data_IF_440561693119
#
_entry.id   IF_440561693119
#
_cell.length_a   1.000
_cell.length_b   1.000
_cell.length_c   1.000
_cell.angle_alpha   90.00
_cell.angle_beta   90.00
_cell.angle_gamma   90.00
#
_symmetry.space_group_name_H-M   'P 1'
#
loop_
_entity.id
_entity.type
_entity.pdbx_description
1 polymer ?
#
# COMPACT_ATOMS: atom_id res chain seq x y z
N UNK A 1 25.41 43.25 17.67
CA UNK A 1 24.26 43.62 18.82
C UNK A 1 23.41 42.75 18.77
N UNK A 2 22.68 42.07 20.24
CA UNK A 2 21.72 40.89 20.10
C UNK A 2 20.49 41.74 19.74
N UNK A 3 19.25 40.66 19.46
CA UNK A 3 17.82 40.79 19.50
C UNK A 3 16.97 39.94 20.16
N UNK A 4 16.39 40.37 21.54
CA UNK A 4 15.97 39.12 22.22
C UNK A 4 14.57 39.36 22.49
N UNK A 5 13.25 39.06 21.92
CA UNK A 5 11.87 38.95 22.08
C UNK A 5 11.08 38.20 22.38
N UNK A 6 12.00 36.64 22.78
CA UNK A 6 11.72 35.61 23.17
C UNK A 6 10.60 35.42 24.49
N UNK A 7 9.81 34.23 24.34
CA UNK A 7 8.74 34.27 24.71
C UNK A 7 7.94 34.67 25.34
N UNK A 8 7.23 35.38 24.48
CA UNK A 8 5.84 35.95 23.85
C UNK A 8 4.87 35.06 23.41
N UNK A 9 4.18 36.23 23.21
CA UNK A 9 2.66 35.86 22.37
C UNK A 9 2.88 36.65 20.86
N UNK A 10 3.72 36.32 20.39
CA UNK A 10 3.88 36.87 19.23
C UNK A 10 3.27 36.57 18.11
N UNK A 11 2.73 36.42 17.05
CA UNK A 11 1.97 35.90 16.16
C UNK A 11 2.25 36.23 14.33
N UNK A 12 2.03 35.58 13.59
CA UNK A 12 1.90 35.48 12.53
C UNK A 12 3.78 35.23 12.15
N UNK A 13 3.92 36.06 10.57
CA UNK A 13 5.52 35.67 10.00
C UNK A 13 6.28 36.21 10.34
N UNK A 14 7.64 36.26 10.21
CA UNK A 14 9.45 36.41 10.80
C UNK A 14 9.12 37.96 9.43
N UNK A 15 8.71 39.09 10.21
CA UNK A 15 9.07 40.14 8.81
C UNK A 15 10.81 39.94 8.18
N UNK A 16 10.73 40.16 6.94
CA UNK A 16 11.66 39.87 5.65
C UNK A 16 12.91 41.26 6.59
N UNK A 17 11.95 42.09 6.21
CA UNK A 17 13.17 43.59 7.26
C UNK A 17 13.90 42.74 7.98
N UNK A 18 14.10 42.01 9.16
CA UNK A 18 15.17 41.91 9.94
C UNK A 18 16.35 41.52 9.45
N UNK A 19 16.32 40.85 8.17
CA UNK A 19 17.32 40.38 7.32
C UNK A 19 18.46 41.92 6.53
N UNK A 20 17.60 43.13 7.36
CA UNK A 20 18.37 44.43 6.40
C UNK A 20 19.64 44.81 7.98
N UNK A 21 18.73 44.28 9.31
CA UNK A 21 20.18 44.07 10.38
C UNK A 21 21.08 43.79 10.42
N UNK A 22 22.03 44.47 9.56
CA UNK A 22 23.45 43.29 9.00
C UNK A 22 24.63 43.28 10.35
N UNK A 23 24.38 43.76 11.22
CA UNK A 23 25.08 43.88 12.53
C UNK A 23 24.53 42.91 13.36
N UNK A 24 23.50 42.21 13.46
CA UNK A 24 23.31 41.35 14.32
C UNK A 24 23.69 40.27 14.67
N UNK A 25 24.20 40.25 16.04
CA UNK A 25 24.83 39.11 16.73
C UNK A 25 24.48 37.84 17.19
N UNK A 26 23.14 38.41 17.88
CA UNK A 26 21.96 37.09 18.06
C UNK A 26 20.67 37.49 17.89
N UNK A 27 19.99 36.51 17.64
CA UNK A 27 18.73 36.45 17.37
C UNK A 27 18.06 35.24 18.21
N UNK A 28 17.38 35.95 19.31
CA UNK A 28 16.07 34.99 19.91
C UNK A 28 14.72 35.28 19.45
N UNK A 29 14.13 34.89 19.56
CA UNK A 29 12.86 34.28 18.94
C UNK A 29 11.84 33.29 19.08
N UNK A 30 12.45 32.20 20.35
CA UNK A 30 11.70 31.00 21.06
C UNK A 30 10.52 31.61 21.81
N UNK A 31 9.69 30.40 22.15
CA UNK A 31 9.06 30.74 23.11
C UNK A 31 7.78 31.70 22.34
N UNK A 32 8.02 31.58 21.48
CA UNK A 32 6.63 32.57 20.53
C UNK A 32 5.33 31.78 19.43
N UNK A 33 4.45 32.48 18.42
CA UNK A 33 3.39 31.80 18.29
C UNK A 33 3.67 32.15 16.74
N UNK A 34 5.23 32.44 16.54
CA UNK A 34 4.94 32.86 14.89
C UNK A 34 5.22 31.81 13.89
N UNK A 35 4.72 31.57 13.01
CA UNK A 35 4.18 31.24 11.54
C UNK A 35 4.79 31.20 10.43
N UNK A 36 4.92 30.67 9.14
CA UNK A 36 5.13 30.68 8.25
C UNK A 36 6.61 30.43 7.93
N UNK A 37 7.45 30.67 6.91
CA UNK A 37 8.57 30.11 6.34
C UNK A 37 10.02 31.43 7.15
N UNK A 38 10.68 30.52 7.37
CA UNK A 38 12.45 31.29 7.88
C UNK A 38 12.91 31.74 6.39
N UNK A 39 12.69 33.51 6.73
CA UNK A 39 13.08 34.50 5.84
C UNK A 39 14.11 34.04 5.48
N UNK A 40 14.31 34.35 3.61
CA UNK A 40 15.42 33.80 2.59
C UNK A 40 16.24 35.15 2.92
N UNK A 41 15.62 36.69 3.48
CA UNK A 41 16.59 37.68 3.91
C UNK A 41 17.85 37.46 4.88
N UNK A 42 17.20 36.47 6.04
CA UNK A 42 18.57 36.30 6.71
C UNK A 42 19.54 35.76 6.06
N UNK A 43 19.53 35.40 4.99
CA UNK A 43 21.13 35.14 4.43
C UNK A 43 21.96 36.18 4.04
N UNK A 44 21.99 37.48 4.47
CA UNK A 44 22.31 38.99 4.52
C UNK A 44 22.84 39.12 5.96
N UNK A 45 22.54 38.04 7.32
CA UNK A 45 23.10 38.60 8.63
C UNK A 45 24.47 38.20 8.93
N UNK A 46 25.51 38.51 8.29
CA UNK A 46 26.99 37.85 7.89
C UNK A 46 27.48 37.92 9.52
N UNK A 47 26.83 38.68 10.75
CA UNK A 47 27.49 39.03 11.67
C UNK A 47 26.75 38.27 12.65
N UNK A 48 25.77 37.31 11.85
CA UNK A 48 25.03 36.54 13.41
C UNK A 48 26.12 34.89 13.61
N UNK A 49 25.59 35.01 15.20
CA UNK A 49 26.52 33.98 16.12
C UNK A 49 25.51 32.90 16.55
N UNK A 50 24.55 33.54 17.04
CA UNK A 50 23.57 32.43 18.03
C UNK A 50 21.83 32.93 17.34
N UNK A 51 21.50 32.07 17.12
CA UNK A 51 19.95 31.69 16.43
C UNK A 51 18.70 31.23 17.23
N UNK A 52 18.44 31.53 17.73
CA UNK A 52 17.00 30.60 18.54
C UNK A 52 15.84 30.80 18.19
N UNK A 53 14.98 29.74 17.04
CA UNK A 53 13.86 30.41 16.46
C UNK A 53 12.85 29.01 17.17
N UNK A 54 13.31 28.13 18.12
CA UNK A 54 12.51 27.48 18.89
C UNK A 54 11.34 27.29 19.46
N UNK A 55 10.26 26.26 19.56
CA UNK A 55 8.94 26.83 20.33
C UNK A 55 8.51 27.67 19.62
N UNK A 56 7.86 27.70 18.54
CA UNK A 56 7.47 28.52 17.25
C UNK A 56 6.07 27.23 16.54
N UNK A 57 5.91 27.99 15.55
CA UNK A 57 4.92 27.33 14.85
C UNK A 57 5.08 27.65 12.88
N UNK A 58 6.15 27.82 12.85
CA UNK A 58 7.53 27.82 11.75
C UNK A 58 7.62 26.53 10.53
N UNK A 59 7.18 27.16 9.40
CA UNK A 59 6.86 25.97 8.44
C UNK A 59 7.43 25.81 7.21
N UNK A 60 7.40 25.25 6.35
CA UNK A 60 8.60 24.68 5.27
C UNK A 60 10.05 23.81 5.08
N UNK A 61 10.91 24.03 4.53
CA UNK A 61 12.19 23.92 4.64
C UNK A 61 12.96 24.76 5.30
N UNK A 62 13.84 23.68 5.81
CA UNK A 62 15.22 24.79 6.53
C UNK A 62 16.27 25.61 5.21
N UNK A 63 16.37 26.68 4.96
CA UNK A 63 17.04 27.58 3.64
C UNK A 63 18.31 27.41 3.69
N UNK A 64 19.10 26.71 2.60
CA UNK A 64 20.28 26.74 2.29
C UNK A 64 21.14 27.58 2.70
N UNK A 65 20.44 28.93 2.49
CA UNK A 65 21.65 29.81 2.91
C UNK A 65 22.38 29.78 4.46
N UNK A 66 21.84 29.13 5.44
CA UNK A 66 22.54 28.32 6.72
C UNK A 66 23.98 27.87 6.35
N UNK A 67 24.39 27.25 4.73
CA UNK A 67 25.31 26.77 4.60
C UNK A 67 26.40 27.53 4.49
N UNK A 68 26.16 28.95 4.12
CA UNK A 68 26.80 29.87 4.61
C UNK A 68 27.55 30.51 5.57
N UNK A 69 26.93 30.25 6.86
CA UNK A 69 27.16 30.34 8.52
C UNK A 69 27.84 29.33 8.78
N UNK A 70 29.20 29.18 8.56
CA UNK A 70 30.12 28.38 9.19
C UNK A 70 30.77 28.71 10.21
N UNK A 71 30.81 30.02 10.84
CA UNK A 71 31.12 30.77 12.21
C UNK A 71 30.10 30.69 13.03
N UNK A 72 28.95 30.12 12.90
CA UNK A 72 27.77 30.40 14.09
C UNK A 72 27.78 29.30 14.64
N UNK A 73 27.61 29.91 16.56
CA UNK A 73 28.28 29.37 17.28
C UNK A 73 26.54 28.26 17.77
N UNK A 74 25.36 28.71 17.75
CA UNK A 74 24.35 27.99 18.06
C UNK A 74 23.41 28.43 16.70
N UNK A 75 22.88 26.99 16.28
CA UNK A 75 21.39 27.54 15.72
C UNK A 75 20.11 26.57 16.60
N UNK A 76 19.50 26.84 17.07
CA UNK A 76 18.52 26.42 17.28
C UNK A 76 16.85 26.10 16.53
N UNK A 77 16.53 25.28 15.86
CA UNK A 77 15.47 25.32 15.12
C UNK A 77 14.25 23.98 15.71
N UNK A 78 14.74 23.87 16.82
CA UNK A 78 13.63 22.83 17.74
C UNK A 78 12.32 23.42 18.09
N UNK A 79 11.53 21.99 17.97
CA UNK A 79 9.94 22.05 18.43
C UNK A 79 9.37 23.02 17.48
N UNK A 80 9.26 22.80 15.99
CA UNK A 80 8.83 24.14 14.81
C UNK A 80 7.40 22.92 13.84
N UNK A 81 7.03 23.20 12.92
CA UNK A 81 6.90 22.70 12.00
C UNK A 81 7.39 22.58 10.73
N UNK A 82 9.20 22.91 10.98
CA UNK A 82 9.50 22.77 9.54
C UNK A 82 9.98 20.68 8.55
N UNK A 83 9.89 21.26 7.80
CA UNK A 83 9.32 19.74 6.73
C UNK A 83 10.77 19.48 5.65
N UNK A 84 11.37 18.59 5.27
CA UNK A 84 11.58 18.08 4.20
C UNK A 84 13.32 17.95 4.65
N UNK A 85 14.25 17.93 3.61
CA UNK A 85 15.94 17.99 4.13
C UNK A 85 16.37 18.43 4.56
N UNK A 86 17.60 18.40 5.48
CA UNK A 86 17.80 18.97 6.29
C UNK A 86 19.26 19.11 5.04
N UNK A 87 20.16 20.71 4.87
CA UNK A 87 21.17 20.86 4.52
C UNK A 87 22.24 20.16 4.97
N UNK A 88 23.25 20.24 4.15
CA UNK A 88 24.59 19.26 4.78
C UNK A 88 25.36 20.56 5.18
N UNK A 89 25.90 21.32 4.37
CA UNK A 89 26.73 22.61 4.76
C UNK A 89 26.78 23.46 6.04
N UNK A 90 28.21 23.93 6.24
CA UNK A 90 28.05 25.16 6.99
C UNK A 90 27.90 24.63 8.31
N UNK A 91 26.82 25.22 9.46
CA UNK A 91 26.63 25.00 10.55
C UNK A 91 26.00 23.28 10.80
N UNK A 92 25.46 22.86 9.67
CA UNK A 92 25.07 21.41 9.85
C UNK A 92 26.23 20.23 9.98
N UNK A 93 27.31 20.95 9.90
CA UNK A 93 28.43 20.36 9.99
C UNK A 93 28.56 19.62 11.21
N UNK A 94 28.01 20.17 12.23
CA UNK A 94 28.61 20.57 13.90
C UNK A 94 27.01 19.97 14.57
N UNK A 95 26.97 18.51 14.48
CA UNK A 95 25.53 18.63 15.44
C UNK A 95 25.74 18.58 16.79
N UNK A 96 26.44 19.25 17.49
CA UNK A 96 26.74 20.23 19.13
C UNK A 96 26.46 21.58 18.72
N UNK A 97 26.25 22.38 17.60
CA UNK A 97 25.94 23.60 17.26
C UNK A 97 24.09 23.39 17.13
N UNK A 98 23.78 22.66 16.40
CA UNK A 98 22.16 22.36 15.61
C UNK A 98 21.31 21.75 16.53
N UNK A 99 20.07 22.17 16.51
CA UNK A 99 19.12 21.55 17.38
C UNK A 99 17.53 21.69 16.73
N UNK A 100 17.05 20.15 16.10
CA UNK A 100 16.52 20.15 15.25
C UNK A 100 15.05 19.77 15.86
N UNK A 101 15.31 19.04 16.77
CA UNK A 101 14.32 18.35 17.70
C UNK A 101 12.95 18.27 17.33
N UNK A 102 11.48 17.62 17.75
CA UNK A 102 10.20 18.56 17.50
C UNK A 102 9.66 18.28 15.93
N UNK A 103 10.59 18.62 15.16
CA UNK A 103 10.30 18.55 13.89
C UNK A 103 10.12 17.23 12.79
N UNK A 104 8.71 16.62 12.87
CA UNK A 104 8.14 15.85 12.79
C UNK A 104 9.07 15.32 11.27
N UNK A 105 8.73 15.99 10.46
CA UNK A 105 9.06 16.15 8.58
C UNK A 105 10.00 16.12 8.04
N UNK A 106 10.73 16.66 9.18
CA UNK A 106 12.55 17.04 9.03
C UNK A 106 13.20 15.40 8.66
N UNK A 107 14.29 14.98 7.55
CA UNK A 107 14.70 14.06 7.53
C UNK A 107 16.56 14.87 7.02
N UNK A 108 17.50 13.89 6.95
CA UNK A 108 18.56 14.10 7.00
C UNK A 108 18.96 12.92 5.38
N UNK A 109 20.39 13.60 5.41
CA UNK A 109 20.69 12.11 4.21
C UNK A 109 21.91 11.64 5.21
N UNK A 110 22.60 12.25 6.08
CA UNK A 110 23.01 11.39 7.00
C UNK A 110 23.22 11.49 9.05
N UNK A 111 22.97 10.40 9.48
CA UNK A 111 22.59 10.73 10.70
C UNK A 111 22.91 11.54 12.13
N UNK A 112 23.99 12.60 11.36
CA UNK A 112 24.41 13.34 12.36
C UNK A 112 23.46 13.95 13.04
N UNK A 113 22.46 14.39 12.71
CA UNK A 113 21.63 15.11 13.48
C UNK A 113 20.70 14.27 13.99
N UNK A 114 20.71 13.13 14.13
CA UNK A 114 19.65 12.21 14.45
C UNK A 114 18.36 12.02 14.02
N UNK A 115 18.49 12.53 12.78
CA UNK A 115 17.04 12.90 11.65
C UNK A 115 16.60 10.86 11.07
N UNK A 116 15.61 10.92 10.73
CA UNK A 116 15.37 10.02 10.01
C UNK A 116 15.83 10.17 8.49
N UNK A 117 16.37 9.32 7.90
CA UNK A 117 16.76 9.53 6.38
C UNK A 117 15.65 9.51 5.70
N UNK A 118 16.03 10.43 4.85
CA UNK A 118 15.82 11.06 3.75
C UNK A 118 15.18 9.91 2.70
N UNK A 119 13.55 9.55 2.47
CA UNK A 119 13.37 8.40 1.57
C UNK A 119 13.31 9.08 0.15
N UNK A 120 14.09 8.85 -0.37
CA UNK A 120 13.81 8.84 -1.94
C UNK A 120 12.45 8.71 -2.53
N UNK A 121 12.14 9.08 -3.48
CA UNK A 121 10.64 8.72 -4.00
C UNK A 121 11.11 7.15 -4.61
N UNK A 122 12.07 6.69 -4.84
CA UNK A 122 12.33 4.87 -5.44
C UNK A 122 11.55 4.10 -4.88
N UNK A 123 11.61 4.44 -3.33
CA UNK A 123 11.16 3.39 -2.64
C UNK A 123 9.44 3.44 -2.26
N UNK A 124 8.84 4.20 -2.60
CA UNK A 124 7.34 4.52 -2.29
C UNK A 124 6.86 3.69 -3.79
N UNK A 125 7.32 3.85 -4.83
CA UNK A 125 7.21 3.19 -6.39
C UNK A 125 7.53 1.96 -6.18
N UNK A 126 8.38 1.31 -5.68
CA UNK A 126 8.80 -0.33 -5.12
C UNK A 126 7.72 -0.39 -4.65
N UNK A 127 7.12 -0.27 -3.15
CA UNK A 127 5.56 -0.82 -2.37
C UNK A 127 5.06 -0.47 -2.71
N UNK A 128 4.11 0.53 -3.57
CA UNK A 128 2.95 0.91 -4.48
C UNK A 128 2.72 -0.01 -5.55
N UNK A 129 4.59 -0.64 -6.69
CA UNK A 129 4.18 -1.77 -7.59
C UNK A 129 4.11 -3.16 -7.18
N UNK A 130 4.76 -2.97 -5.61
CA UNK A 130 4.32 -4.76 -5.03
C UNK A 130 2.72 -4.60 -4.60
N UNK A 131 2.27 -4.11 -4.18
CA UNK A 131 0.91 -4.08 -4.22
C UNK A 131 0.00 -3.92 -5.08
N UNK A 132 0.01 -3.51 -6.20
CA UNK A 132 -0.53 -3.58 -7.49
C UNK A 132 -0.29 -4.71 -8.06
N UNK A 133 1.01 -5.93 -7.60
CA UNK A 133 1.05 -7.08 -8.57
C UNK A 133 0.43 -8.13 -7.63
N UNK A 134 0.58 -7.81 -5.97
CA UNK A 134 -0.13 -8.78 -5.40
C UNK A 134 -1.48 -8.88 -5.55
N UNK A 135 -2.37 -7.52 -5.61
CA UNK A 135 -3.81 -7.15 -5.87
C UNK A 135 -3.73 -8.19 -7.34
N UNK A 136 -3.14 -7.99 -8.37
CA UNK A 136 -3.23 -8.61 -9.92
C UNK A 136 -2.91 -10.36 -9.70
N UNK A 137 -2.29 -10.86 -8.95
CA UNK A 137 -1.87 -12.06 -8.27
C UNK A 137 -3.08 -12.84 -7.70
N UNK A 138 -3.80 -12.09 -6.74
CA UNK A 138 -4.77 -12.47 -6.42
C UNK A 138 -6.10 -12.63 -6.63
N UNK A 139 -6.16 -11.72 -7.82
CA UNK A 139 -7.61 -11.62 -8.56
C UNK A 139 -7.42 -12.80 -9.46
N UNK A 140 -6.22 -13.24 -10.19
CA UNK A 140 -6.52 -14.18 -11.33
C UNK A 140 -6.46 -15.85 -10.65
N UNK A 141 -5.95 -15.81 -9.47
CA UNK A 141 -6.28 -17.04 -8.48
C UNK A 141 -7.24 -17.47 -7.96
N UNK A 142 -8.40 -16.23 -7.86
CA UNK A 142 -9.67 -16.10 -7.30
C UNK A 142 -10.30 -16.72 -8.95
N UNK A 143 -10.31 -16.29 -10.10
CA UNK A 143 -10.43 -16.18 -10.94
C UNK A 143 -10.36 -17.78 -11.57
N UNK A 144 -9.30 -18.25 -11.21
CA UNK A 144 -8.84 -20.19 -11.69
C UNK A 144 -9.83 -20.58 -10.78
N UNK A 145 -10.01 -20.41 -9.63
CA UNK A 145 -10.56 -21.46 -8.64
C UNK A 145 -12.24 -21.65 -8.59
N UNK A 146 -12.75 -20.00 -9.73
CA UNK A 146 -13.59 -20.14 -9.47
C UNK A 146 -14.14 -20.72 -11.06
N UNK A 147 -13.27 -21.10 -11.82
CA UNK A 147 -13.18 -21.63 -13.25
C UNK A 147 -13.51 -23.02 -13.16
N UNK A 148 -12.15 -23.27 -12.24
CA UNK A 148 -11.95 -24.99 -11.75
C UNK A 148 -13.44 -25.68 -10.67
N UNK A 149 -13.77 -24.97 -10.44
CA UNK A 149 -15.10 -25.05 -9.31
C UNK A 149 -16.58 -25.13 -10.30
N UNK A 150 -16.27 -24.47 -11.36
CA UNK A 150 -17.79 -24.34 -12.31
C UNK A 150 -17.49 -25.83 -13.01
N UNK A 151 -16.19 -26.28 -13.44
CA UNK A 151 -15.68 -27.46 -14.25
C UNK A 151 -16.06 -28.73 -13.50
N UNK A 152 -15.33 -28.39 -11.95
CA UNK A 152 -15.72 -29.89 -11.35
C UNK A 152 -17.52 -29.80 -10.92
N UNK A 153 -18.11 -28.75 -10.28
CA UNK A 153 -19.78 -29.09 -10.19
C UNK A 153 -20.28 -29.43 -11.94
N UNK A 154 -19.49 -28.89 -12.84
CA UNK A 154 -20.10 -29.38 -14.35
C UNK A 154 -20.00 -31.48 -14.71
N UNK A 155 -18.65 -31.86 -14.02
CA UNK A 155 -18.20 -33.11 -14.00
C UNK A 155 -19.12 -34.01 -12.81
N UNK A 156 -19.27 -33.07 -11.48
CA UNK A 156 -19.86 -34.18 -10.88
C UNK A 156 -21.60 -34.07 -11.69
N UNK A 157 -21.86 -33.02 -11.81
CA UNK A 157 -23.21 -33.38 -12.53
C UNK A 157 -23.66 -34.25 -13.87
N UNK A 158 -22.30 -34.71 -14.82
CA UNK A 158 -22.06 -35.66 -15.89
C UNK A 158 -22.17 -36.71 -15.08
N UNK A 159 -21.21 -36.85 -13.40
CA UNK A 159 -21.67 -38.45 -12.59
C UNK A 159 -22.63 -38.71 -12.63
N UNK A 160 -23.69 -37.38 -12.58
CA UNK A 160 -25.09 -37.73 -11.17
C UNK A 160 -25.85 -38.03 -12.93
N UNK A 161 -25.69 -37.89 -13.97
CA UNK A 161 -26.29 -37.80 -15.09
C UNK A 161 -25.36 -39.49 -15.86
N UNK A 162 -25.17 -40.40 -14.93
CA UNK A 162 -25.69 -42.23 -15.67
C UNK A 162 -27.28 -42.18 -15.86
N UNK A 163 -27.73 -42.23 -16.98
CA UNK A 163 -28.98 -42.26 -17.22
C UNK A 163 -29.07 -44.05 -16.94
N UNK A 164 -30.02 -44.58 -16.25
CA UNK A 164 -30.72 -45.53 -16.03
C UNK A 164 -31.50 -45.74 -17.38
N UNK A 165 -31.30 -46.76 -18.63
CA UNK A 165 -31.95 -46.75 -19.13
C UNK A 165 -33.71 -47.07 -18.83
N UNK A 166 -34.70 -45.92 -19.49
CA UNK A 166 -35.38 -45.87 -19.23
C UNK A 166 -36.41 -46.74 -20.25
N UNK A 167 -36.60 -48.05 -19.73
CA UNK A 167 -37.41 -49.03 -20.37
C UNK A 167 -38.87 -48.42 -20.58
N UNK A 168 -39.00 -47.68 -21.91
CA UNK A 168 -40.60 -47.27 -22.11
C UNK A 168 -39.99 -47.11 -23.84
N UNK A 169 -40.19 -47.96 -24.58
CA UNK A 169 -40.45 -48.19 -26.30
C UNK A 169 -41.03 -49.59 -26.11
N UNK A 170 -42.05 -49.80 -25.95
CA UNK A 170 -42.92 -51.02 -25.63
C UNK A 170 -43.53 -51.30 -27.16
N UNK A 171 -42.69 -51.51 -28.22
CA UNK A 171 -43.05 -51.82 -29.56
C UNK A 171 -44.38 -52.77 -28.76
N UNK A 172 -45.21 -52.16 -29.87
CA UNK A 172 -46.77 -52.89 -29.18
C UNK A 172 -46.78 -53.86 -30.65
N UNK A 173 -46.21 -54.90 -30.27
CA UNK A 173 -46.68 -55.88 -30.94
C UNK A 173 -47.94 -56.38 -31.61
N UNK A 174 -48.63 -56.30 -32.48
CA UNK A 174 -50.07 -56.78 -32.21
C UNK A 174 -50.35 -58.34 -32.13
N UNK A 175 -51.33 -58.96 -31.84
CA UNK A 175 -51.30 -60.15 -31.68
C UNK A 175 -50.98 -61.13 -33.27
N UNK A 176 -51.27 -60.36 -33.91
CA UNK A 176 -50.96 -60.69 -35.76
C UNK A 176 -49.59 -60.90 -36.20
N UNK A 177 -49.11 -59.89 -35.02
CA UNK A 177 -47.46 -60.41 -35.43
C UNK A 177 -46.85 -61.67 -34.78
N UNK A 178 -47.33 -61.81 -33.10
CA UNK A 178 -47.07 -62.85 -32.76
C UNK A 178 -47.37 -64.14 -33.65
N UNK A 179 -48.79 -64.43 -33.70
CA UNK A 179 -49.31 -65.48 -34.70
C UNK A 179 -48.20 -66.18 -35.64
N UNK A 180 -47.76 -64.52 -36.38
CA UNK A 180 -47.09 -64.63 -37.49
C UNK A 180 -45.58 -65.30 -37.03
N UNK A 181 -44.91 -64.96 -36.04
CA UNK A 181 -43.57 -65.44 -35.54
C UNK A 181 -43.58 -66.72 -35.24
N UNK A 182 -44.84 -67.48 -34.82
CA UNK A 182 -45.13 -68.79 -34.35
C UNK A 182 -45.70 -69.71 -34.82
N UNK A 183 -45.75 -69.47 -36.05
CA UNK A 183 -46.74 -70.32 -37.40
C UNK A 183 -47.68 -70.82 -36.59
N UNK A 184 -48.55 -69.80 -35.61
CA UNK A 184 -50.24 -70.50 -35.25
C UNK A 184 -49.74 -71.78 -34.00
N UNK A 185 -48.52 -71.95 -33.62
CA UNK A 185 -48.31 -73.16 -32.67
C UNK A 185 -48.82 -74.29 -33.58
N UNK A 186 -48.71 -74.64 -34.51
CA UNK A 186 -48.44 -75.79 -34.91
C UNK A 186 -47.86 -77.05 -34.13
N UNK A 187 -49.04 -78.02 -34.31
CA UNK A 187 -48.53 -79.56 -32.88
C UNK A 187 -46.99 -80.11 -32.80
N UNK A 188 -46.30 -79.96 -34.14
CA UNK A 188 -44.87 -80.65 -34.23
C UNK A 188 -43.64 -79.80 -33.28
N UNK A 189 -44.14 -78.69 -32.86
CA UNK A 189 -43.43 -77.97 -31.93
C UNK A 189 -43.38 -78.44 -30.27
N UNK A 190 -44.00 -79.69 -29.73
CA UNK A 190 -44.32 -80.24 -28.53
C UNK A 190 -43.45 -80.88 -27.81
N UNK A 191 -42.49 -81.45 -28.87
CA UNK A 191 -41.49 -82.60 -27.91
C UNK A 191 -40.56 -81.51 -27.74
N UNK A 192 -40.48 -80.25 -27.47
CA UNK A 192 -39.13 -79.74 -26.98
C UNK A 192 -39.65 -78.97 -25.69
N UNK A 193 -40.41 -79.01 -25.18
CA UNK A 193 -41.00 -78.60 -23.90
C UNK A 193 -41.42 -79.36 -22.76
N UNK A 194 -40.85 -81.14 -22.89
CA UNK A 194 -40.46 -81.85 -21.94
C UNK A 194 -39.66 -81.79 -21.66
N UNK A 195 -38.64 -81.90 -22.05
CA UNK A 195 -36.94 -81.47 -21.95
C UNK A 195 -36.49 -80.81 -20.95
N UNK A 196 -36.94 -79.76 -20.99
CA UNK A 196 -36.49 -78.18 -20.22
C UNK A 196 -36.84 -78.64 -18.72
N UNK A 197 -38.18 -78.90 -18.74
CA UNK A 197 -38.76 -79.43 -17.31
C UNK A 197 -38.63 -79.99 -16.29
N UNK A 198 -37.53 -81.12 -16.57
CA UNK A 198 -36.51 -82.08 -16.02
C UNK A 198 -35.60 -81.41 -15.14
N UNK A 199 -34.93 -80.39 -15.60
CA UNK A 199 -33.26 -79.81 -14.81
C UNK A 199 -33.94 -78.92 -13.87
N UNK A 200 -34.92 -78.47 -13.79
CA UNK A 200 -35.30 -77.59 -12.39
C UNK A 200 -35.35 -78.09 -10.98
N UNK A 201 -35.70 -79.50 -10.56
CA UNK A 201 -35.79 -80.22 -10.01
C UNK A 201 -34.51 -81.30 -8.75
N UNK A 202 -33.34 -80.80 -8.93
CA UNK A 202 -32.55 -81.54 -8.11
C UNK A 202 -31.50 -80.55 -8.05
#
# INVERSE_FOLDING_TARGET
LPLDISNNLLTGEIPSTLGECLHLESLHLEGNLLDGRIPQSFAALRGISDMDLSRNNLSGQVPDFFEGFSSMSLLNLSFNNLDGPMPTGGIFQNASKVFVQGNKELCAVSSILRLPLCHTAASQQKHRFHIRKIIGLSALALVMLSCFGVIFLKKRKKVKQEDHPSFKELKKFTYADLVKATNGFSLSQLGLFRKVWVCVQR
#
